data_IF_689024614222
#
_entry.id   IF_689024614222
#
_cell.length_a   1.000
_cell.length_b   1.000
_cell.length_c   1.000
_cell.angle_alpha   90.00
_cell.angle_beta   90.00
_cell.angle_gamma   90.00
#
_symmetry.space_group_name_H-M   'P 1'
#
loop_
_entity.id
_entity.type
_entity.pdbx_description
1 polymer ?
#
# COMPACT_ATOMS: atom_id res chain seq x y z
N UNK A 1 81.14 59.98 15.02
CA UNK A 1 81.51 59.21 12.94
C UNK A 1 80.66 57.90 13.31
N UNK A 2 79.31 58.98 12.76
CA UNK A 2 78.21 58.53 12.07
C UNK A 2 78.12 57.33 10.98
N UNK A 3 77.31 56.23 11.04
CA UNK A 3 76.94 55.70 9.97
C UNK A 3 75.31 54.90 10.43
N UNK A 4 74.12 56.08 9.89
CA UNK A 4 73.35 55.93 9.73
C UNK A 4 72.79 54.27 8.87
N UNK A 5 72.33 53.62 9.01
CA UNK A 5 71.32 52.72 8.05
C UNK A 5 69.56 52.90 8.47
N UNK A 6 69.39 52.54 7.29
CA UNK A 6 67.35 52.99 7.31
C UNK A 6 66.87 51.84 7.11
N UNK A 7 65.82 51.64 7.47
CA UNK A 7 64.64 50.44 8.07
C UNK A 7 64.04 50.75 6.51
N UNK A 8 63.78 49.28 6.16
CA UNK A 8 62.80 48.79 5.13
C UNK A 8 61.68 48.00 5.41
N UNK A 9 60.85 48.80 5.61
CA UNK A 9 59.50 47.85 5.88
C UNK A 9 59.19 47.22 4.46
N UNK A 10 58.38 45.73 4.87
CA UNK A 10 58.16 45.35 3.49
C UNK A 10 56.66 44.36 4.29
N UNK A 11 55.83 45.82 3.77
CA UNK A 11 54.22 45.00 4.17
C UNK A 11 54.01 43.69 3.23
N UNK A 12 53.82 42.53 4.04
CA UNK A 12 52.92 41.21 3.32
C UNK A 12 51.35 41.21 4.09
N UNK A 13 50.09 41.67 3.18
CA UNK A 13 49.45 41.28 3.48
C UNK A 13 49.06 40.33 3.18
N UNK A 14 48.62 39.18 4.57
CA UNK A 14 48.09 38.27 3.94
C UNK A 14 46.32 38.30 3.75
N UNK A 15 46.00 37.80 2.73
CA UNK A 15 44.91 37.60 2.59
C UNK A 15 44.48 36.50 2.75
N UNK A 16 43.17 36.10 3.33
CA UNK A 16 42.37 34.79 3.43
C UNK A 16 41.92 34.22 2.72
N UNK A 17 42.81 33.16 2.53
CA UNK A 17 42.17 32.12 1.67
C UNK A 17 40.76 31.60 2.14
N UNK A 18 39.81 32.00 0.99
CA UNK A 18 38.35 31.32 1.28
C UNK A 18 38.21 30.20 0.76
N UNK A 19 38.14 29.01 1.34
CA UNK A 19 38.01 28.09 0.96
C UNK A 19 36.72 27.89 0.62
N UNK A 20 35.79 27.81 -0.83
CA UNK A 20 35.26 27.99 -1.57
C UNK A 20 34.34 26.31 -0.66
N UNK A 21 33.37 26.33 0.38
CA UNK A 21 33.23 25.00 0.63
C UNK A 21 32.13 24.88 -0.21
N UNK A 22 32.34 23.76 -1.24
CA UNK A 22 31.44 23.11 -2.52
C UNK A 22 30.55 22.10 -1.28
N UNK A 23 29.01 23.19 -1.86
CA UNK A 23 28.13 22.66 -1.35
C UNK A 23 27.54 21.41 -2.21
N UNK A 24 27.89 20.25 -2.20
CA UNK A 24 27.03 18.75 -2.15
C UNK A 24 26.08 18.74 -2.12
N UNK A 25 25.26 19.33 -3.16
CA UNK A 25 23.16 19.23 -3.16
C UNK A 25 23.47 17.96 -3.25
N UNK A 26 23.20 16.71 -2.22
CA UNK A 26 22.84 14.99 -2.70
C UNK A 26 21.42 15.42 -2.45
N UNK A 27 21.18 15.33 -4.03
CA UNK A 27 19.97 15.06 -4.34
C UNK A 27 19.79 13.81 -4.15
N UNK A 28 19.18 13.59 -2.16
CA UNK A 28 18.10 12.00 -2.11
C UNK A 28 17.29 11.92 -2.95
N UNK A 29 16.92 11.47 -3.56
CA UNK A 29 16.37 10.73 -4.70
C UNK A 29 15.44 10.53 -3.09
N UNK A 30 14.34 11.65 -3.05
CA UNK A 30 12.82 10.69 -2.63
C UNK A 30 12.44 9.57 -3.30
N UNK A 31 13.05 7.95 -2.71
CA UNK A 31 12.32 7.02 -2.87
C UNK A 31 10.59 7.38 -2.76
N UNK A 32 9.43 7.61 -3.20
CA UNK A 32 8.35 7.92 -2.77
C UNK A 32 8.05 6.49 -2.66
N UNK A 33 8.05 5.83 -1.47
CA UNK A 33 7.72 5.06 -0.73
C UNK A 33 6.55 4.56 -0.34
N UNK A 34 5.77 3.81 -1.07
CA UNK A 34 4.38 3.89 -0.84
C UNK A 34 4.21 3.17 0.42
N UNK A 35 3.72 4.09 1.24
CA UNK A 35 3.12 3.72 2.74
C UNK A 35 1.59 3.49 2.76
N UNK A 36 1.31 2.29 3.22
CA UNK A 36 0.19 1.84 3.42
C UNK A 36 -0.60 2.07 4.20
N UNK A 37 -2.36 3.04 4.37
CA UNK A 37 -3.03 3.53 4.54
C UNK A 37 -3.71 2.37 5.95
N UNK A 38 -3.88 1.41 5.40
CA UNK A 38 -4.42 0.09 6.10
C UNK A 38 -3.57 -1.23 6.44
N UNK A 39 -3.90 -1.68 6.95
CA UNK A 39 -2.91 -2.90 7.49
C UNK A 39 -3.81 -4.22 8.06
N UNK A 40 -4.40 -5.12 6.58
CA UNK A 40 -5.31 -6.58 7.18
C UNK A 40 -4.71 -7.86 7.10
N UNK A 41 -5.45 -8.28 8.29
CA UNK A 41 -4.87 -9.62 7.59
C UNK A 41 -5.63 -10.80 6.81
N UNK A 42 -5.19 -11.56 5.79
CA UNK A 42 -5.48 -12.29 4.85
C UNK A 42 -5.06 -13.77 4.78
N UNK A 43 -5.82 -14.77 5.24
CA UNK A 43 -5.94 -15.99 5.40
C UNK A 43 -5.73 -16.64 3.68
N UNK A 44 -5.00 -17.66 3.51
CA UNK A 44 -5.16 -18.73 2.26
C UNK A 44 -6.18 -19.47 2.18
N UNK A 45 -6.42 -19.70 0.81
CA UNK A 45 -5.33 -18.99 -0.22
C UNK A 45 -5.42 -17.91 -1.09
N UNK A 46 -6.44 -16.77 -0.26
CA UNK A 46 -6.66 -15.77 -0.70
C UNK A 46 -5.81 -14.61 -0.58
N UNK A 47 -4.86 -15.01 0.30
CA UNK A 47 -3.66 -13.86 0.53
C UNK A 47 -2.51 -14.35 -0.74
N UNK A 48 -2.31 -15.56 -1.10
CA UNK A 48 -1.95 -16.16 -2.34
C UNK A 48 -2.40 -15.74 -3.99
N UNK A 49 -3.62 -15.75 -3.60
CA UNK A 49 -4.48 -15.20 -4.95
C UNK A 49 -4.23 -14.36 -5.43
N UNK A 50 -4.16 -12.98 -4.21
CA UNK A 50 -4.40 -11.63 -4.67
C UNK A 50 -2.68 -11.28 -4.55
N UNK A 51 -2.02 -11.70 -4.16
CA UNK A 51 -0.55 -11.39 -4.52
C UNK A 51 -0.21 -11.75 -6.22
N UNK A 52 -1.27 -12.94 -6.55
CA UNK A 52 -0.63 -13.34 -7.63
C UNK A 52 -1.69 -13.11 -9.06
N UNK A 53 -2.41 -11.74 -8.71
CA UNK A 53 -3.46 -11.23 -9.41
C UNK A 53 -4.40 -11.48 -9.66
N UNK A 54 -4.67 -13.19 -9.55
CA UNK A 54 -5.83 -13.58 -10.37
C UNK A 54 -7.16 -13.05 -9.04
N UNK A 55 -6.81 -13.31 -7.52
CA UNK A 55 -7.71 -12.75 -7.10
C UNK A 55 -8.04 -10.67 -7.23
N UNK A 56 -9.07 -10.30 -7.74
CA UNK A 56 -9.14 -9.05 -8.02
C UNK A 56 -9.83 -7.89 -7.72
N UNK A 57 -10.99 -8.71 -6.75
CA UNK A 57 -12.11 -8.15 -6.03
C UNK A 57 -11.93 -8.90 -4.32
N UNK A 58 -11.72 -8.09 -3.64
CA UNK A 58 -11.87 -9.06 -2.69
C UNK A 58 -13.33 -8.33 -1.30
N UNK A 59 -14.13 -9.54 -0.75
CA UNK A 59 -15.51 -8.80 -0.67
C UNK A 59 -15.67 -9.04 0.99
N UNK A 60 -16.02 -7.47 1.32
CA UNK A 60 -15.86 -7.58 2.73
C UNK A 60 -17.40 -7.17 3.14
N UNK A 61 -17.72 -7.46 4.68
CA UNK A 61 -18.70 -6.80 5.84
C UNK A 61 -18.82 -5.30 5.39
N UNK A 62 -19.62 -4.68 5.02
CA UNK A 62 -19.44 -2.92 4.40
C UNK A 62 -19.76 -2.15 6.10
N UNK A 63 -18.46 -2.34 6.72
CA UNK A 63 -18.30 -1.87 8.39
C UNK A 63 -17.04 -1.40 8.55
N UNK A 64 -16.88 -0.47 9.40
CA UNK A 64 -15.55 0.23 10.04
C UNK A 64 -14.65 0.53 8.65
N UNK A 65 -13.94 0.23 8.77
CA UNK A 65 -12.69 0.77 8.38
C UNK A 65 -12.95 0.02 6.17
N UNK A 66 -13.39 -1.21 6.12
CA UNK A 66 -13.59 -1.25 5.09
C UNK A 66 -14.73 -0.21 4.22
N UNK A 67 -15.81 0.14 4.80
CA UNK A 67 -16.56 1.15 5.05
C UNK A 67 -16.28 2.39 4.15
N UNK A 68 -14.90 3.12 4.81
CA UNK A 68 -14.07 4.08 5.19
C UNK A 68 -13.10 4.19 4.24
N UNK A 69 -12.47 3.19 3.36
CA UNK A 69 -11.61 2.72 2.56
C UNK A 69 -12.26 3.82 0.84
N UNK A 70 -11.37 4.35 0.41
CA UNK A 70 -11.23 4.95 -0.90
C UNK A 70 -10.45 4.17 -2.09
N UNK A 71 -11.27 4.89 -3.12
CA UNK A 71 -9.95 4.32 -4.19
C UNK A 71 -8.66 5.45 -4.27
N UNK A 72 -7.85 4.83 -4.55
CA UNK A 72 -6.53 5.55 -4.35
C UNK A 72 -5.76 5.31 -3.06
N UNK A 73 -6.42 4.70 -1.85
CA UNK A 73 -5.76 4.14 -1.01
C UNK A 73 -5.08 2.70 -1.22
N UNK A 74 -3.89 2.82 -0.37
CA UNK A 74 -3.08 1.53 -0.31
C UNK A 74 -2.75 0.55 0.83
N UNK A 75 -3.66 -0.80 0.51
CA UNK A 75 -3.55 -1.92 1.59
C UNK A 75 -2.29 -2.52 1.63
N UNK A 76 -1.51 -3.01 3.00
CA UNK A 76 -0.80 -3.97 3.35
C UNK A 76 -1.65 -4.89 3.63
N UNK A 77 -1.36 -6.02 2.41
CA UNK A 77 -2.12 -7.78 3.58
C UNK A 77 -1.13 -8.35 4.23
N UNK A 78 -1.76 -9.16 5.24
CA UNK A 78 -0.72 -9.56 5.95
C UNK A 78 -1.02 -11.16 5.99
N UNK A 79 0.18 -12.27 6.11
CA UNK A 79 -0.26 -13.43 6.25
C UNK A 79 0.99 -14.09 7.47
N UNK A 80 0.37 -14.45 8.39
CA UNK A 80 1.18 -14.90 9.70
C UNK A 80 1.34 -16.45 9.95
N UNK A 81 0.98 -17.28 8.51
CA UNK A 81 -0.17 -18.87 9.25
C UNK A 81 1.80 -19.42 9.12
N UNK A 82 2.46 -19.16 8.58
CA UNK A 82 4.29 -19.81 8.91
C UNK A 82 4.89 -19.17 8.98
N UNK A 83 5.07 -18.19 7.85
CA UNK A 83 6.76 -16.89 7.92
C UNK A 83 5.73 -15.91 8.22
N UNK A 84 6.30 -14.98 8.47
CA UNK A 84 5.27 -13.43 8.04
C UNK A 84 5.73 -12.85 6.81
N UNK A 85 4.34 -12.63 5.82
CA UNK A 85 4.69 -12.47 4.66
C UNK A 85 3.36 -11.20 4.46
N UNK A 86 4.20 -10.21 3.47
CA UNK A 86 3.07 -9.13 3.20
C UNK A 86 3.19 -8.64 2.05
N UNK A 87 2.45 -7.61 1.35
CA UNK A 87 2.27 -7.41 0.15
C UNK A 87 1.44 -6.05 0.06
N UNK A 88 1.62 -5.33 -1.18
CA UNK A 88 0.87 -3.97 -1.18
C UNK A 88 -0.19 -3.96 -2.20
N UNK A 89 -1.20 -3.91 -1.95
CA UNK A 89 -2.48 -3.25 -3.37
C UNK A 89 -2.78 -2.18 -3.26
N UNK A 90 -2.80 -0.78 -4.51
CA UNK A 90 -4.18 0.04 -4.24
C UNK A 90 -5.57 -0.83 -4.89
N UNK A 91 -6.37 0.45 -3.71
CA UNK A 91 -7.72 -0.06 -4.13
C UNK A 91 -8.25 1.29 -5.78
N UNK A 92 -8.61 0.05 -6.51
CA UNK A 92 -8.85 1.24 -8.34
C UNK A 92 -10.11 1.39 -8.37
N UNK A 93 -11.13 0.28 -7.35
CA UNK A 93 -12.41 1.06 -7.19
C UNK A 93 -13.18 0.14 -5.82
N UNK A 94 -14.34 0.47 -5.93
CA UNK A 94 -15.26 0.28 -4.58
C UNK A 94 -16.55 0.25 -5.26
N UNK A 95 -17.56 -0.70 -4.47
CA UNK A 95 -18.77 -0.58 -5.06
C UNK A 95 -19.74 -1.18 -3.56
N UNK A 96 -20.69 -1.31 -3.25
CA UNK A 96 -21.63 -2.06 -2.18
C UNK A 96 -22.08 -2.43 -3.14
N UNK A 97 -22.86 -3.87 -1.66
CA UNK A 97 -23.99 -4.76 -2.26
C UNK A 97 -24.75 -5.02 -1.20
N UNK A 98 -25.95 -5.26 -1.75
CA UNK A 98 -26.85 -5.51 -0.04
C UNK A 98 -26.73 -6.86 0.54
N UNK A 99 -26.05 -8.07 -0.42
CA UNK A 99 -25.43 -9.09 0.16
C UNK A 99 -24.56 -9.92 -0.76
N UNK A 100 -24.10 -10.94 -0.21
CA UNK A 100 -22.49 -11.58 -1.14
C UNK A 100 -23.27 -12.22 -2.42
N UNK A 101 -25.04 -12.78 -2.42
CA UNK A 101 -25.29 -12.93 -3.68
C UNK A 101 -25.00 -12.50 -4.99
N UNK A 102 -25.20 -11.14 -4.50
CA UNK A 102 -25.41 -9.80 -5.92
C UNK A 102 -24.23 -9.40 -6.05
N UNK A 103 -22.69 -9.27 -4.68
CA UNK A 103 -21.84 -8.84 -5.65
C UNK A 103 -21.07 -10.49 -6.23
N UNK A 104 -21.41 -11.51 -5.59
CA UNK A 104 -20.71 -12.81 -6.48
C UNK A 104 -20.91 -12.52 -8.11
N UNK A 105 -22.27 -11.68 -8.32
CA UNK A 105 -23.34 -12.40 -9.42
C UNK A 105 -22.89 -10.84 -10.84
N UNK A 106 -22.26 -9.86 -9.82
CA UNK A 106 -22.37 -8.95 -10.55
C UNK A 106 -20.65 -8.25 -10.95
N UNK A 107 -19.78 -8.85 -9.98
CA UNK A 107 -18.46 -8.60 -9.49
C UNK A 107 -17.64 -9.76 -10.48
N UNK A 108 -18.22 -10.86 -10.54
CA UNK A 108 -17.64 -12.08 -11.07
C UNK A 108 -16.99 -13.37 -10.26
N UNK A 109 -17.62 -14.03 -10.27
CA UNK A 109 -16.72 -15.55 -9.26
C UNK A 109 -15.56 -15.34 -9.89
N UNK A 110 -14.96 -15.27 -11.11
CA UNK A 110 -13.76 -15.55 -11.70
C UNK A 110 -12.85 -14.49 -10.90
N UNK A 111 -13.20 -13.58 -10.51
CA UNK A 111 -12.35 -11.95 -9.66
C UNK A 111 -12.53 -12.16 -8.15
N UNK A 112 -13.90 -12.72 -8.14
CA UNK A 112 -14.06 -12.91 -6.42
C UNK A 112 -13.29 -13.98 -5.62
N UNK A 113 -13.30 -15.16 -6.82
CA UNK A 113 -13.04 -16.07 -6.19
C UNK A 113 -12.51 -17.42 -6.57
N UNK A 114 -10.77 -17.22 -7.79
CA UNK A 114 -10.78 -17.78 -9.02
C UNK A 114 -10.91 -19.06 -8.77
N UNK A 115 -11.03 -20.03 -9.66
CA UNK A 115 -11.03 -21.09 -9.76
C UNK A 115 -12.34 -21.89 -8.99
N UNK A 116 -12.75 -21.34 -8.91
CA UNK A 116 -14.61 -21.45 -8.57
C UNK A 116 -15.36 -21.44 -9.16
N UNK A 117 -15.24 -21.13 -10.10
CA UNK A 117 -16.32 -20.41 -10.93
C UNK A 117 -17.27 -21.78 -11.90
N UNK A 118 -16.28 -22.67 -11.39
CA UNK A 118 -17.31 -24.26 -12.15
C UNK A 118 -18.13 -24.94 -10.96
N UNK A 119 -17.80 -24.56 -9.77
CA UNK A 119 -19.24 -24.77 -8.87
C UNK A 119 -19.95 -23.70 -8.29
N UNK A 120 -20.21 -22.92 -9.05
CA UNK A 120 -21.59 -21.44 -9.35
C UNK A 120 -21.68 -20.79 -8.02
N UNK A 121 -22.46 -19.83 -8.10
CA UNK A 121 -22.75 -18.98 -7.07
C UNK A 121 -23.04 -19.70 -5.68
N UNK A 122 -23.77 -20.69 -5.51
CA UNK A 122 -23.95 -21.60 -4.33
C UNK A 122 -22.66 -22.06 -3.37
N UNK A 123 -21.89 -22.36 -4.18
CA UNK A 123 -20.57 -22.81 -3.33
C UNK A 123 -19.84 -21.43 -2.99
N UNK A 124 -19.74 -20.54 -3.90
CA UNK A 124 -19.21 -19.27 -3.88
C UNK A 124 -19.91 -18.66 -2.61
N UNK A 125 -20.92 -18.38 -2.08
CA UNK A 125 -21.86 -18.60 -0.73
C UNK A 125 -21.28 -18.84 0.25
N UNK A 126 -20.94 -20.34 0.27
CA UNK A 126 -20.46 -21.01 1.20
C UNK A 126 -19.39 -20.85 1.96
N UNK A 127 -18.15 -20.33 1.06
CA UNK A 127 -17.26 -19.82 1.42
C UNK A 127 -17.20 -18.42 2.02
N UNK A 128 -18.10 -17.67 1.66
CA UNK A 128 -18.57 -15.91 2.85
C UNK A 128 -19.18 -16.63 4.10
N UNK A 129 -19.66 -17.60 4.11
CA UNK A 129 -20.42 -17.77 4.63
C UNK A 129 -19.55 -18.42 6.22
N UNK A 130 -18.86 -19.08 6.31
CA UNK A 130 -17.27 -19.30 6.88
C UNK A 130 -17.27 -18.21 7.85
N UNK A 131 -16.99 -17.07 6.94
CA UNK A 131 -16.24 -16.04 8.07
C UNK A 131 -17.51 -14.91 8.58
N UNK A 132 -18.68 -14.79 7.95
CA UNK A 132 -20.16 -13.88 7.80
C UNK A 132 -20.77 -14.62 8.18
N UNK A 133 -22.17 -13.97 9.04
CA UNK A 133 -23.52 -14.44 9.08
C UNK A 133 -24.28 -13.90 8.24
N UNK A 134 -25.22 -13.86 8.14
CA UNK A 134 -26.43 -13.78 7.70
C UNK A 134 -27.34 -12.76 7.88
N UNK A 135 -27.41 -12.68 9.33
CA UNK A 135 -27.88 -11.17 10.08
C UNK A 135 -26.71 -10.06 9.73
N UNK A 136 -25.41 -10.49 9.94
CA UNK A 136 -24.69 -9.22 9.49
C UNK A 136 -24.56 -8.82 7.95
N UNK A 137 -24.48 -10.04 7.40
CA UNK A 137 -24.99 -9.05 6.05
C UNK A 137 -26.46 -8.70 5.65
N UNK A 138 -27.32 -9.24 6.41
CA UNK A 138 -28.78 -8.23 6.33
C UNK A 138 -28.52 -6.70 7.03
N UNK A 139 -27.34 -6.98 8.07
CA UNK A 139 -27.15 -5.29 8.82
C UNK A 139 -26.39 -4.41 8.26
N UNK A 140 -25.23 -5.06 7.61
CA UNK A 140 -24.22 -4.08 6.67
C UNK A 140 -24.42 -3.97 5.37
N UNK A 141 -24.65 -4.79 4.88
CA UNK A 141 -24.66 -5.22 3.32
C UNK A 141 -23.28 -5.88 3.25
N UNK A 142 -22.52 -5.52 1.64
CA UNK A 142 -20.87 -6.15 1.41
C UNK A 142 -20.49 -4.88 0.70
N UNK A 143 -19.05 -4.26 0.79
CA UNK A 143 -18.14 -3.68 0.16
C UNK A 143 -17.64 -4.76 -0.85
N UNK A 144 -17.32 -4.38 -2.06
CA UNK A 144 -16.47 -5.09 -2.71
C UNK A 144 -15.11 -3.91 -2.91
N UNK A 145 -14.39 -4.37 -2.87
CA UNK A 145 -12.69 -3.88 -3.34
C UNK A 145 -11.81 -4.27 -4.21
N UNK A 146 -11.83 -3.54 -5.34
CA UNK A 146 -10.84 -4.02 -6.21
C UNK A 146 -10.01 -3.13 -6.13
N UNK A 147 -8.71 -4.20 -6.38
CA UNK A 147 -7.94 -4.55 -5.72
C UNK A 147 -6.75 -4.59 -7.26
N UNK A 148 -5.11 -3.35 -7.16
CA UNK A 148 -4.49 -3.71 -8.13
C UNK A 148 -2.80 -4.15 -7.15
N UNK A 149 -2.33 -4.98 -7.38
CA UNK A 149 -0.91 -5.11 -6.55
C UNK A 149 0.09 -4.33 -7.17
N UNK A 150 0.93 -3.79 -6.28
CA UNK A 150 2.06 -2.45 -6.40
C UNK A 150 3.45 -3.36 -6.05
#
# INVERSE_FOLDING_TARGET
>A
MEKRNRSIRTNKSNKPNQSKKLNIITNKKRTNKMEPKYVENLSEPWFTLIQLGLKTVEGRKNKGKFKEMKVGDIIEWKNEDFKPRSFLTQITGKAEYPNFKTYLETEGLDKCLPNMEKYGIDHGLSVYYKYYTKEDEKLFGVVAIRLKVI
#
